data_IF_553235741260
#
_entry.id   IF_553235741260
#
_cell.length_a   1.000
_cell.length_b   1.000
_cell.length_c   1.000
_cell.angle_alpha   90.00
_cell.angle_beta   90.00
_cell.angle_gamma   90.00
#
_symmetry.space_group_name_H-M   'P 1'
#
loop_
_entity.id
_entity.type
_entity.pdbx_description
1 polymer ?
#
# COMPACT_ATOMS: atom_id res chain seq x y z
N UNK A 1 -17.03 9.55 11.47
CA UNK A 1 -15.58 9.37 11.57
C UNK A 1 -15.00 10.03 13.43
N UNK A 2 -15.09 12.01 13.16
CA UNK A 2 -14.73 12.17 14.35
C UNK A 2 -15.83 12.46 15.25
N UNK A 3 -17.06 11.91 14.64
CA UNK A 3 -18.47 11.82 16.04
C UNK A 3 -18.58 10.22 16.40
N UNK A 4 -17.62 8.87 16.28
CA UNK A 4 -17.34 8.08 16.85
C UNK A 4 -16.28 8.17 17.78
N UNK A 5 -16.67 7.10 19.45
CA UNK A 5 -15.73 7.30 20.54
C UNK A 5 -14.41 6.65 20.00
N UNK A 6 -13.21 6.84 21.03
CA UNK A 6 -12.10 6.08 20.25
C UNK A 6 -12.49 4.19 20.63
N UNK A 7 -13.38 3.71 21.44
CA UNK A 7 -14.01 2.25 21.54
C UNK A 7 -14.28 1.83 19.80
N UNK A 8 -15.30 2.68 19.25
CA UNK A 8 -15.07 2.65 17.94
C UNK A 8 -14.99 2.48 17.06
N UNK A 9 -13.75 3.63 17.17
CA UNK A 9 -12.55 3.61 16.21
C UNK A 9 -12.00 2.35 16.19
N UNK A 10 -11.13 2.13 17.74
CA UNK A 10 -10.23 1.25 17.64
C UNK A 10 -10.70 -0.32 17.16
N UNK A 11 -12.34 -0.47 17.11
CA UNK A 11 -12.69 -1.42 16.31
C UNK A 11 -12.72 -2.02 14.99
N UNK A 12 -12.87 -0.31 14.29
CA UNK A 12 -12.58 -0.65 12.63
C UNK A 12 -11.20 -0.56 12.45
N UNK A 13 -10.10 0.01 13.15
CA UNK A 13 -8.36 0.20 13.23
C UNK A 13 -8.36 -1.76 13.73
N UNK A 14 -8.96 -2.42 14.37
CA UNK A 14 -8.30 -3.97 14.47
C UNK A 14 -8.92 -4.50 13.14
N UNK A 15 -10.50 -4.51 12.96
CA UNK A 15 -10.60 -5.37 11.32
C UNK A 15 -9.71 -4.68 10.00
N UNK A 16 -9.86 -3.56 10.07
CA UNK A 16 -9.07 -3.05 9.54
C UNK A 16 -7.48 -3.63 9.22
N UNK A 17 -6.42 -4.34 10.05
CA UNK A 17 -5.44 -4.85 10.31
C UNK A 17 -5.81 -6.38 10.08
N UNK A 18 -6.81 -6.78 10.27
CA UNK A 18 -6.69 -8.49 10.04
C UNK A 18 -7.16 -8.73 8.23
N UNK A 19 -8.28 -7.58 7.41
CA UNK A 19 -8.48 -7.54 6.57
C UNK A 19 -6.95 -7.01 5.54
N UNK A 20 -5.87 -5.81 6.40
CA UNK A 20 -4.75 -6.19 5.39
C UNK A 20 -3.78 -7.41 5.54
N UNK A 21 -3.88 -7.81 6.75
CA UNK A 21 -3.07 -9.48 6.31
C UNK A 21 -3.79 -10.81 5.88
N UNK A 22 -4.85 -10.59 5.57
CA UNK A 22 -5.43 -11.38 4.31
C UNK A 22 -5.29 -10.97 3.07
N UNK A 23 -5.28 -9.95 2.97
CA UNK A 23 -5.05 -9.12 2.08
C UNK A 23 -3.99 -9.60 0.75
N UNK A 24 -2.75 -9.60 2.00
CA UNK A 24 -1.62 -9.63 1.59
C UNK A 24 -1.30 -11.59 1.49
N UNK A 25 -1.82 -12.56 2.09
CA UNK A 25 -2.16 -13.63 1.50
C UNK A 25 -2.77 -13.92 0.68
N UNK A 26 -3.91 -13.47 0.32
CA UNK A 26 -4.76 -13.57 -0.92
C UNK A 26 -4.20 -13.13 -2.26
N UNK A 27 -3.77 -11.76 -2.01
CA UNK A 27 -3.09 -11.14 -2.93
C UNK A 27 -1.33 -10.41 -3.37
N UNK A 28 -0.30 -11.92 -3.48
CA UNK A 28 0.83 -12.26 -3.10
C UNK A 28 1.25 -11.25 -4.23
N UNK A 29 2.25 -9.95 -4.26
CA UNK A 29 2.28 -9.20 -5.39
C UNK A 29 1.59 -7.57 -5.37
N UNK A 30 0.67 -7.61 -4.59
CA UNK A 30 -0.49 -6.57 -4.64
C UNK A 30 0.26 -5.13 -4.29
N UNK A 31 0.58 -4.25 -4.82
CA UNK A 31 1.10 -2.65 -4.27
C UNK A 31 0.40 -1.53 -5.24
N UNK A 32 -0.12 -1.70 -3.86
CA UNK A 32 -1.13 0.35 -4.16
C UNK A 32 -0.55 0.94 -4.69
N UNK A 33 0.90 1.10 -4.96
CA UNK A 33 2.22 1.68 -5.78
C UNK A 33 2.07 1.52 -7.12
N UNK A 34 1.77 0.47 -7.65
CA UNK A 34 2.01 -0.22 -8.84
C UNK A 34 0.32 -0.08 -9.51
N UNK A 35 -0.64 0.14 -8.59
CA UNK A 35 -1.99 0.55 -9.26
C UNK A 35 -2.32 1.99 -9.56
N UNK A 36 -1.91 3.14 -8.16
CA UNK A 36 -1.99 4.16 -8.22
C UNK A 36 -1.06 5.01 -9.29
N UNK A 37 -0.05 4.48 -9.57
CA UNK A 37 1.17 4.87 -10.22
C UNK A 37 0.86 5.52 -10.94
N UNK A 38 0.14 4.59 -12.23
CA UNK A 38 -0.31 4.76 -13.78
C UNK A 38 -0.83 5.75 -13.81
N UNK A 39 -1.32 6.62 -13.59
CA UNK A 39 -1.89 7.92 -13.71
C UNK A 39 -0.50 9.12 -13.29
N UNK A 40 0.07 8.84 -12.88
CA UNK A 40 1.09 10.03 -12.41
C UNK A 40 2.84 9.68 -12.98
N UNK A 41 3.08 8.44 -13.81
CA UNK A 41 3.94 7.81 -14.62
C UNK A 41 4.03 8.57 -15.84
N UNK A 42 2.60 9.37 -16.39
CA UNK A 42 2.61 10.04 -17.31
C UNK A 42 3.44 11.19 -17.61
N UNK A 43 3.70 11.69 -16.23
CA UNK A 43 4.13 13.05 -16.22
C UNK A 43 5.72 12.59 -15.95
N UNK A 44 6.02 11.49 -15.65
CA UNK A 44 7.68 11.33 -15.57
C UNK A 44 8.52 10.51 -16.26
N UNK A 45 8.06 10.31 -17.57
CA UNK A 45 8.72 9.94 -18.65
C UNK A 45 9.84 10.57 -19.29
N UNK A 46 10.96 10.94 -18.41
CA UNK A 46 12.48 11.40 -18.19
C UNK A 46 13.32 11.79 -17.09
N UNK A 47 13.54 10.36 -16.62
CA UNK A 47 14.74 10.04 -16.57
C UNK A 47 15.58 8.51 -16.40
N UNK A 48 15.84 8.36 -17.54
CA UNK A 48 16.54 7.48 -18.03
C UNK A 48 18.02 7.11 -16.69
N UNK A 49 17.82 5.83 -16.03
CA UNK A 49 19.06 5.45 -15.28
C UNK A 49 18.27 3.72 -14.94
N UNK A 50 19.09 3.15 -15.81
CA UNK A 50 19.70 1.77 -15.88
C UNK A 50 18.94 0.79 -14.60
N UNK A 51 18.84 -0.49 -15.33
CA UNK A 51 19.22 -1.79 -14.89
C UNK A 51 19.79 -2.17 -12.96
N UNK A 52 19.35 -3.03 -12.12
CA UNK A 52 18.55 -4.22 -12.21
C UNK A 52 18.04 -5.17 -10.80
N UNK A 53 17.79 -6.40 -10.28
CA UNK A 53 17.21 -7.01 -9.88
C UNK A 53 17.31 -7.12 -8.44
N UNK A 54 16.45 -7.67 -7.82
CA UNK A 54 17.04 -8.30 -6.21
C UNK A 54 17.18 -7.55 -5.29
N UNK A 55 16.38 -6.75 -4.22
CA UNK A 55 16.65 -6.12 -3.12
C UNK A 55 15.54 -5.40 -2.15
N UNK A 56 15.12 -6.39 -1.59
CA UNK A 56 13.90 -5.41 -0.62
C UNK A 56 14.34 -4.61 -0.06
N UNK A 57 13.15 -3.32 -0.35
CA UNK A 57 13.05 -1.82 0.31
C UNK A 57 11.96 -2.08 1.24
N UNK A 58 12.36 -2.25 2.36
CA UNK A 58 11.64 -2.19 3.49
C UNK A 58 10.61 -0.78 3.46
N UNK A 59 9.50 -0.90 2.82
CA UNK A 59 8.76 0.22 3.65
C UNK A 59 7.57 -0.55 4.42
N UNK A 60 8.08 -0.36 5.65
CA UNK A 60 6.78 -1.07 6.45
C UNK A 60 6.12 0.31 6.95
N UNK A 61 5.01 0.67 6.94
CA UNK A 61 4.07 0.90 7.57
C UNK A 61 2.71 0.06 7.98
#
# INVERSE_FOLDING_TARGET
>A
WHSLSREEQARYYEAARQERHLHQQRYPGWSARDNYGYGSKKKKRKKERSADPTGGTTFQC
#
